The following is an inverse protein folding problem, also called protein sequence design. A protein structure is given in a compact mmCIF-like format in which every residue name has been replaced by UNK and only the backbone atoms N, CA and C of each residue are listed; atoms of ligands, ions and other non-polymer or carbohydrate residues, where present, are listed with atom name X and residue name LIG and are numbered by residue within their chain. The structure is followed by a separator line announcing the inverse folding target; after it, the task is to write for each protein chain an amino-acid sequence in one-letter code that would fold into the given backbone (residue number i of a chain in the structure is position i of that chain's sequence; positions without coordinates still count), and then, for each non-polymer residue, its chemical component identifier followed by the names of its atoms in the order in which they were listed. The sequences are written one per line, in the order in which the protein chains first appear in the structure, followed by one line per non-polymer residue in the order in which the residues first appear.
data_IF_747617366726
#
_entry.id   IF_747617366726
#
_cell.length_a   1.000
_cell.length_b   1.000
_cell.length_c   1.000
_cell.angle_alpha   90.00
_cell.angle_beta   90.00
_cell.angle_gamma   90.00
#
_symmetry.space_group_name_H-M   'P 1'
#
loop_
_entity.id
_entity.type
_entity.pdbx_description
1 polymer ?
#
# COMPACT_ATOMS: atom_id res chain seq x y z
N UNK A 1 4.84 -18.53 5.98
CA UNK A 1 3.86 -17.64 5.38
C UNK A 1 3.09 -16.79 5.70
N UNK A 2 3.11 -15.70 6.27
CA UNK A 2 1.75 -14.77 6.44
C UNK A 2 0.81 -14.91 6.31
N UNK A 3 -0.46 -15.39 6.88
CA UNK A 3 -1.95 -14.95 6.51
C UNK A 3 -2.07 -13.77 5.70
N UNK A 4 -2.85 -14.11 4.47
CA UNK A 4 -2.98 -13.17 3.48
C UNK A 4 -3.86 -11.91 4.66
N UNK A 5 -4.89 -12.45 5.43
CA UNK A 5 -6.29 -11.26 5.83
C UNK A 5 -5.15 -10.56 6.97
N UNK A 6 -4.13 -11.30 7.63
CA UNK A 6 -3.70 -10.69 8.63
C UNK A 6 -2.38 -9.48 8.09
N UNK A 7 -2.01 -10.08 6.57
CA UNK A 7 -1.04 -8.97 5.75
C UNK A 7 -2.12 -7.72 5.48
N UNK A 8 -3.29 -8.01 5.40
CA UNK A 8 -4.29 -6.95 4.63
C UNK A 8 -4.36 -6.11 5.59
N UNK A 9 -4.48 -6.37 6.74
CA UNK A 9 -5.21 -5.49 8.10
C UNK A 9 -3.54 -4.99 8.40
N UNK A 10 -2.66 -5.52 8.73
CA UNK A 10 -1.18 -4.55 8.68
C UNK A 10 -1.32 -3.72 7.57
N UNK A 11 -1.21 -3.76 5.91
CA UNK A 11 -0.92 -2.53 4.82
C UNK A 11 -2.05 -1.63 5.31
N UNK A 12 -3.31 -2.05 5.63
CA UNK A 12 -4.53 -0.92 5.86
C UNK A 12 -3.80 -0.28 7.79
N UNK A 13 -3.52 -0.42 8.16
CA UNK A 13 -3.26 0.08 9.26
C UNK A 13 -1.84 0.99 9.26
N UNK A 14 -0.80 0.66 8.25
CA UNK A 14 0.28 1.31 8.27
C UNK A 14 0.05 2.64 7.17
N UNK A 15 -1.26 2.25 6.59
CA UNK A 15 -1.18 3.13 5.58
C UNK A 15 -1.99 4.78 6.05
N UNK A 16 -2.66 4.49 7.38
CA UNK A 16 -2.62 5.75 8.27
C UNK A 16 -1.99 6.27 9.37
N UNK A 17 -0.85 5.66 9.51
CA UNK A 17 -0.22 6.18 10.09
C UNK A 17 0.65 7.56 9.57
N UNK A 18 0.98 8.43 10.84
CA UNK A 18 0.78 9.87 10.79
C UNK A 18 1.91 10.53 10.10
N UNK A 19 3.37 9.96 9.84
CA UNK A 19 4.77 10.19 9.45
C UNK A 19 5.20 9.23 8.48
N UNK A 20 4.38 8.97 7.62
CA UNK A 20 4.52 8.10 5.75
C UNK A 20 5.34 8.92 4.77
N UNK A 21 6.44 8.74 4.66
CA UNK A 21 7.73 9.29 3.19
C UNK A 21 7.15 8.59 2.23
N UNK A 22 7.22 9.26 0.82
CA UNK A 22 7.11 8.65 -0.66
C UNK A 22 7.29 7.32 -0.67
N UNK A 23 8.43 7.14 -0.35
CA UNK A 23 8.94 5.48 -0.16
C UNK A 23 8.21 4.65 0.48
N UNK A 24 7.63 5.20 1.75
CA UNK A 24 6.50 4.13 2.57
C UNK A 24 5.23 4.42 1.62
N UNK A 25 4.58 4.78 1.71
CA UNK A 25 3.57 4.61 0.54
C UNK A 25 3.62 3.86 -0.73
N UNK A 26 5.30 3.98 -1.39
CA UNK A 26 5.76 2.82 -2.75
C UNK A 26 5.46 1.54 -2.06
N UNK A 27 6.38 1.66 -1.14
CA UNK A 27 6.44 0.13 -0.42
C UNK A 27 5.06 -0.08 0.00
N UNK A 28 3.97 0.73 0.25
CA UNK A 28 2.62 0.13 1.18
C UNK A 28 1.71 -0.34 -0.20
N UNK A 29 2.06 0.59 -1.70
CA UNK A 29 1.25 0.05 -2.65
C UNK A 29 1.87 -0.83 -3.16
N UNK A 30 2.96 -1.36 -3.31
CA UNK A 30 4.07 -2.74 -3.68
C UNK A 30 3.37 -3.91 -3.13
N UNK A 31 3.10 -4.03 -1.50
CA UNK A 31 2.70 -4.90 -0.75
C UNK A 31 1.06 -4.95 -1.23
N UNK A 32 0.46 -4.43 -1.18
CA UNK A 32 -0.99 -4.34 -1.96
C UNK A 32 -1.20 -4.97 -2.84
N UNK A 33 -0.03 -4.56 -4.48
CA UNK A 33 -0.34 -5.34 -5.17
C UNK A 33 0.19 -6.38 -5.02
N UNK A 34 1.11 -6.93 -4.37
CA UNK A 34 1.97 -7.78 -4.48
C UNK A 34 0.78 -9.12 -3.38
N UNK A 35 -0.61 -8.81 -2.57
CA UNK A 35 -1.24 -9.41 -2.15
C UNK A 35 -2.14 -9.49 -2.69
N UNK A 36 -2.89 -8.66 -3.31
CA UNK A 36 -3.99 -9.04 -4.68
C UNK A 36 -3.78 -9.88 -5.94
N UNK A 37 -2.19 -9.70 -6.18
CA UNK A 37 -1.70 -10.90 -7.13
C UNK A 37 -1.78 -12.20 -6.51
N UNK A 38 -0.88 -12.67 -5.36
CA UNK A 38 -1.27 -13.64 -4.71
C UNK A 38 -2.72 -14.10 -4.45
N UNK A 39 -3.57 -13.24 -4.02
CA UNK A 39 -4.84 -13.91 -3.33
C UNK A 39 -5.71 -14.23 -5.03
N UNK A 40 -5.52 -13.63 -5.84
CA UNK A 40 -6.11 -13.55 -7.28
C UNK A 40 -5.50 -15.08 -7.74
N UNK A 41 -4.26 -15.52 -8.13
CA UNK A 41 -3.31 -16.29 -8.88
C UNK A 41 -2.38 -17.11 -7.92
N UNK A 42 -2.53 -17.44 -6.68
CA UNK A 42 -2.01 -18.11 -5.45
C UNK A 42 -0.68 -17.39 -5.57
N UNK A 43 -0.02 -18.45 -5.37
CA UNK A 43 1.76 -18.41 -4.67
C UNK A 43 2.89 -17.68 -5.66
N UNK A 44 2.63 -18.33 -6.85
CA UNK A 44 3.38 -18.15 -8.40
C UNK A 44 2.79 -16.75 -9.00
N UNK A 45 2.22 -16.24 -8.51
CA UNK A 45 1.75 -14.85 -8.62
C UNK A 45 2.81 -13.65 -9.53
N UNK A 46 2.82 -13.27 -10.77
CA UNK A 46 3.73 -12.69 -11.51
C UNK A 46 4.01 -11.21 -10.48
N UNK A 47 5.19 -10.90 -10.34
CA UNK A 47 5.35 -9.35 -10.00
C UNK A 47 3.99 -8.29 -10.75
N UNK A 48 3.78 -7.40 -9.60
CA UNK A 48 2.82 -6.33 -9.56
C UNK A 48 3.63 -5.47 -11.13
N UNK A 49 2.32 -5.16 -12.23
CA UNK A 49 2.92 -4.31 -12.91
C UNK A 49 3.07 -2.72 -12.22
N UNK A 50 3.75 -2.11 -12.96
CA UNK A 50 4.24 -0.39 -12.16
C UNK A 50 2.90 0.24 -12.53
N UNK A 51 2.28 0.38 -13.46
CA UNK A 51 1.01 0.81 -13.65
C UNK A 51 0.36 0.27 -12.22
N UNK A 52 -0.14 -1.11 -11.52
CA UNK A 52 -0.53 -0.99 -10.98
C UNK A 52 -0.52 -0.40 -9.66
N UNK A 53 1.29 -0.48 -9.41
CA UNK A 53 1.67 -0.12 -7.86
C UNK A 53 1.33 1.74 -7.96
N UNK A 54 1.86 2.46 -9.16
CA UNK A 54 1.33 3.74 -9.61
C UNK A 54 -0.39 4.10 -9.30
N UNK A 55 -0.76 3.21 -9.59
CA UNK A 55 -3.14 3.50 -9.15
C UNK A 55 -2.82 3.48 -7.63
N UNK A 56 -2.59 2.73 -7.23
CA UNK A 56 -2.51 1.91 -5.57
C UNK A 56 -1.79 3.23 -4.71
N UNK A 57 -0.85 3.74 -5.03
CA UNK A 57 0.66 5.14 -4.67
C UNK A 57 -0.73 6.07 -4.66
N UNK A 58 -1.17 6.56 -5.83
CA UNK A 58 -2.49 7.63 -5.71
C UNK A 58 -4.06 7.58 -4.96
N UNK A 59 -3.99 6.17 -4.80
CA UNK A 59 -5.61 5.42 -4.43
C UNK A 59 -5.35 5.72 -2.24
N UNK A 60 -3.84 5.39 -2.30
CA UNK A 60 -3.52 5.80 -0.62
C UNK A 60 -3.67 7.10 -0.44
N UNK A 61 -2.60 7.86 -1.28
CA UNK A 61 -3.15 9.21 -0.84
C UNK A 61 -4.33 9.89 -1.02
N UNK A 62 -5.40 9.54 -1.16
CA UNK A 62 -6.60 9.85 -1.77
C UNK A 62 -6.94 9.77 -0.58
N UNK A 63 -7.11 8.39 0.25
CA UNK A 63 -7.39 7.76 1.12
C UNK A 63 -6.97 8.04 2.29
N UNK A 64 -5.79 8.89 2.55
CA UNK A 64 -5.23 9.15 3.82
C UNK A 64 -5.73 11.25 3.41
N UNK A 65 -5.52 11.87 2.65
CA UNK A 65 -6.21 13.06 2.35
C UNK A 65 -8.13 12.92 2.60
N UNK A 66 -8.63 11.85 2.30
CA UNK A 66 -10.10 12.30 2.86
C UNK A 66 -10.31 11.65 4.52
N UNK A 67 -8.97 11.07 5.34
CA UNK A 67 -8.95 10.99 6.61
C UNK A 67 -8.37 12.19 7.31
N UNK A 68 -8.08 13.65 6.40
CA UNK A 68 -7.67 14.50 7.05
C UNK A 68 -6.28 14.25 7.48
N UNK A 69 -5.15 13.27 7.09
CA UNK A 69 -3.87 12.83 7.13
C UNK A 69 -3.53 14.05 6.08
N UNK A 70 -2.19 14.71 6.23
CA UNK A 70 -1.24 15.14 5.22
C UNK A 70 -0.34 13.97 4.20
N UNK A 71 -0.56 14.08 3.09
CA UNK A 71 -0.04 13.21 2.20
C UNK A 71 1.54 13.11 2.44
N UNK A 72 2.21 13.99 2.71
CA UNK A 72 3.71 14.25 3.34
C UNK A 72 4.05 14.96 4.38
N UNK A 73 5.09 14.58 5.32
CA UNK A 73 5.04 15.09 6.41
C UNK A 73 6.26 16.07 5.73
N UNK A 74 7.00 17.05 5.69
CA UNK A 74 8.07 18.45 5.45
C UNK A 74 8.80 17.78 6.38
N UNK A 75 9.78 16.99 5.93
CA UNK A 75 11.07 16.75 6.72
C UNK A 75 11.57 18.37 6.78
N UNK A 76 11.16 18.41 7.97
CA UNK A 76 12.60 19.63 8.57
C UNK A 76 13.98 19.30 8.15
#
# INVERSE_FOLDING_TARGET
MSDPAEEFKEISRLMFEKNLTEEDVEKLAYRWASLKARLASGPEASEPSVEEVDYLKRRILELRAFAGLDPFEKME
#
